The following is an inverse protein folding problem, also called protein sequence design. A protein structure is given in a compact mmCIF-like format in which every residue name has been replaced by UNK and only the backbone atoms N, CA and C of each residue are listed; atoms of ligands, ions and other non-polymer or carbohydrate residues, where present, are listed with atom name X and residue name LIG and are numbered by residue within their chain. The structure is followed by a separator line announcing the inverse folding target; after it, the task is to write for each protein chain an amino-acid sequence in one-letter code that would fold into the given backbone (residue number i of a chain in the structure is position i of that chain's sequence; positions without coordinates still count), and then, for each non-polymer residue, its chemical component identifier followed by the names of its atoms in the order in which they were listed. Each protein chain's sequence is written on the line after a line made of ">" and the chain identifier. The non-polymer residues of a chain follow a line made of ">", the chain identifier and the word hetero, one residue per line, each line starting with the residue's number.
data_IF_027190760320
#
_entry.id   IF_027190760320
#
_cell.length_a   1.000
_cell.length_b   1.000
_cell.length_c   1.000
_cell.angle_alpha   90.00
_cell.angle_beta   90.00
_cell.angle_gamma   90.00
#
_symmetry.space_group_name_H-M   'P 1'
#
loop_
_entity.id
_entity.type
_entity.pdbx_description
1 polymer ?
#
# COMPACT_ATOMS: atom_id res chain seq x y z
N UNK A 1 22.50 -15.08 -1.32
CA UNK A 1 21.79 -14.50 -2.64
C UNK A 1 20.05 -13.98 -2.30
N UNK A 2 19.78 -13.09 -2.89
CA UNK A 2 19.10 -12.41 -2.79
C UNK A 2 17.67 -12.82 -3.76
N UNK A 3 16.12 -13.21 -3.37
CA UNK A 3 15.41 -13.66 -4.41
C UNK A 3 15.16 -12.56 -6.04
N UNK A 4 15.87 -11.60 -5.47
CA UNK A 4 15.68 -10.53 -6.80
C UNK A 4 16.85 -10.90 -7.65
N UNK A 5 17.91 -11.22 -6.90
CA UNK A 5 19.43 -12.05 -7.59
C UNK A 5 18.94 -13.10 -8.48
N UNK A 6 18.46 -14.22 -7.74
CA UNK A 6 17.63 -15.57 -7.90
C UNK A 6 16.64 -15.49 -9.18
N UNK A 7 16.12 -14.43 -9.23
CA UNK A 7 14.91 -14.08 -10.38
C UNK A 7 15.95 -13.34 -11.73
N UNK A 8 16.60 -13.00 -11.16
CA UNK A 8 16.88 -11.86 -12.72
C UNK A 8 17.43 -12.15 -13.88
N UNK A 9 18.06 -13.70 -13.73
CA UNK A 9 18.29 -13.93 -15.55
C UNK A 9 17.23 -14.57 -16.23
N UNK A 10 15.87 -15.09 -15.07
CA UNK A 10 14.39 -15.54 -15.82
C UNK A 10 13.92 -14.19 -16.42
N UNK A 11 13.89 -13.04 -15.55
CA UNK A 11 12.90 -11.59 -16.04
C UNK A 11 14.00 -11.22 -17.48
N UNK A 12 15.37 -11.17 -17.39
CA UNK A 12 15.96 -10.88 -18.88
C UNK A 12 15.46 -11.59 -19.94
N UNK A 13 15.22 -13.07 -19.79
CA UNK A 13 15.02 -14.09 -20.98
C UNK A 13 13.31 -13.38 -21.15
N UNK A 14 12.42 -13.28 -20.34
CA UNK A 14 11.40 -12.71 -20.98
C UNK A 14 10.95 -11.80 -21.11
N UNK A 15 12.28 -10.41 -20.29
CA UNK A 15 12.23 -9.47 -21.22
C UNK A 15 12.16 -9.01 -22.79
N UNK A 16 13.34 -9.97 -23.47
CA UNK A 16 14.04 -10.24 -24.57
C UNK A 16 13.19 -10.76 -25.63
N UNK A 17 12.07 -11.66 -24.66
CA UNK A 17 10.85 -12.58 -26.06
C UNK A 17 9.80 -11.44 -26.09
N UNK A 18 9.90 -10.37 -24.77
CA UNK A 18 8.69 -9.60 -24.84
C UNK A 18 8.94 -8.09 -25.80
N UNK A 19 10.29 -7.96 -26.37
CA UNK A 19 10.80 -6.91 -27.20
C UNK A 19 10.31 -7.86 -28.32
N UNK A 20 10.83 -8.53 -28.62
CA UNK A 20 11.17 -9.46 -29.92
C UNK A 20 9.73 -9.71 -30.73
N UNK A 21 8.80 -9.80 -29.76
CA UNK A 21 7.25 -10.14 -29.92
C UNK A 21 6.78 -8.93 -30.84
N UNK A 22 6.96 -8.25 -29.66
CA UNK A 22 6.36 -6.50 -29.98
C UNK A 22 7.17 -6.04 -31.29
N UNK A 23 8.35 -6.03 -31.43
CA UNK A 23 9.07 -6.03 -32.71
C UNK A 23 8.42 -6.01 -33.99
N UNK A 24 7.21 -7.50 -34.16
CA UNK A 24 6.84 -7.77 -35.50
C UNK A 24 5.93 -6.89 -35.89
N UNK A 25 5.39 -5.69 -35.12
CA UNK A 25 4.01 -5.65 -35.57
C UNK A 25 4.59 -4.06 -36.01
N UNK A 26 5.79 -2.91 -36.54
CA UNK A 26 5.40 -2.11 -37.01
C UNK A 26 6.11 -1.29 -35.24
N UNK A 27 6.64 -1.72 -34.46
CA UNK A 27 7.37 -0.87 -33.43
C UNK A 27 6.57 -1.40 -31.95
N UNK A 28 7.73 -1.90 -30.85
CA UNK A 28 7.37 -2.07 -29.68
C UNK A 28 5.79 -1.45 -28.98
N UNK A 29 4.74 -1.96 -29.03
CA UNK A 29 3.87 -0.99 -28.40
C UNK A 29 4.05 -0.86 -26.96
N UNK A 30 3.19 0.29 -26.47
CA UNK A 30 3.58 0.50 -25.08
C UNK A 30 3.07 -0.34 -23.91
N UNK A 31 2.34 -1.60 -24.28
CA UNK A 31 1.85 -2.51 -24.18
C UNK A 31 3.11 -3.57 -23.80
N UNK A 32 4.12 -3.44 -24.67
CA UNK A 32 5.16 -4.05 -24.43
C UNK A 32 5.90 -3.66 -22.77
N UNK A 33 6.00 -2.08 -22.79
CA UNK A 33 6.79 -2.13 -21.44
C UNK A 33 6.12 -2.30 -20.35
N UNK A 34 4.73 -1.95 -20.76
CA UNK A 34 3.34 -2.63 -19.37
C UNK A 34 4.08 -3.94 -18.79
N UNK A 35 4.01 -4.78 -19.84
CA UNK A 35 4.08 -6.13 -19.26
C UNK A 35 5.31 -6.30 -18.95
N UNK A 36 6.71 -5.88 -19.25
CA UNK A 36 7.75 -6.01 -18.59
C UNK A 36 7.82 -5.38 -17.38
N UNK A 37 7.02 -4.46 -16.62
CA UNK A 37 6.62 -3.95 -15.66
C UNK A 37 6.17 -5.07 -14.43
N UNK A 38 5.12 -5.70 -15.29
CA UNK A 38 4.72 -6.64 -14.73
C UNK A 38 5.31 -7.72 -14.13
N UNK A 39 6.23 -8.29 -15.01
CA UNK A 39 6.91 -8.87 -14.99
C UNK A 39 8.17 -8.82 -13.92
N UNK A 40 8.56 -7.55 -13.93
CA UNK A 40 9.35 -7.40 -13.03
C UNK A 40 8.66 -7.04 -11.13
N UNK A 41 7.43 -7.21 -11.28
CA UNK A 41 6.68 -6.73 -9.95
C UNK A 41 6.95 -8.07 -9.62
N UNK A 42 6.29 -8.80 -10.32
CA UNK A 42 5.65 -9.92 -9.86
C UNK A 42 6.82 -11.10 -9.80
N UNK A 43 7.67 -11.46 -10.89
CA UNK A 43 8.82 -12.25 -10.79
C UNK A 43 9.77 -11.87 -10.02
N UNK A 44 9.72 -10.30 -9.85
CA UNK A 44 11.81 -10.00 -9.21
C UNK A 44 11.37 -9.68 -7.69
N UNK A 45 10.59 -8.58 -7.57
CA UNK A 45 9.92 -7.58 -6.04
C UNK A 45 8.91 -8.39 -5.58
N UNK A 46 8.10 -9.46 -6.13
CA UNK A 46 7.48 -10.30 -5.42
C UNK A 46 5.88 -9.75 -4.91
N UNK A 47 5.43 -9.05 -5.50
CA UNK A 47 4.14 -8.66 -6.00
C UNK A 47 3.39 -9.64 -6.09
N UNK A 48 2.09 -9.94 -5.53
CA UNK A 48 1.18 -10.88 -6.00
C UNK A 48 0.86 -10.06 -7.42
N UNK A 49 0.03 -11.39 -8.53
CA UNK A 49 -0.96 -10.58 -9.39
C UNK A 49 -1.96 -9.75 -9.08
N UNK A 50 -2.68 -10.40 -8.15
CA UNK A 50 -3.58 -9.62 -7.41
C UNK A 50 -3.74 -8.54 -6.80
N UNK A 51 -1.86 -7.96 -6.21
CA UNK A 51 -1.68 -6.66 -5.83
C UNK A 51 -1.83 -5.79 -7.05
N UNK A 52 -1.99 -6.02 -8.46
CA UNK A 52 -1.50 -5.48 -9.61
C UNK A 52 -3.19 -4.70 -10.27
N UNK A 53 -3.55 -3.27 -10.77
CA UNK A 53 -4.59 -3.11 -10.95
C UNK A 53 -4.34 -2.17 -12.32
N UNK A 54 -4.88 -2.83 -13.70
CA UNK A 54 -4.82 -2.27 -14.66
C UNK A 54 -5.26 -1.19 -14.76
N UNK A 55 -5.65 -0.11 -15.86
CA UNK A 55 -6.04 1.02 -16.00
C UNK A 55 -7.08 1.43 -15.01
N UNK A 56 -7.01 1.72 -13.49
CA UNK A 56 -7.23 2.51 -12.83
C UNK A 56 -6.97 3.87 -12.96
N UNK A 57 -8.38 4.46 -13.08
CA UNK A 57 -8.54 6.05 -13.40
C UNK A 57 -7.25 6.56 -14.16
N UNK A 58 -7.03 5.95 -15.90
CA UNK A 58 -6.17 6.20 -16.23
C UNK A 58 -4.43 6.00 -16.15
N UNK A 59 -4.12 5.02 -15.07
CA UNK A 59 -2.87 4.95 -14.74
C UNK A 59 -2.34 3.63 -15.32
N UNK A 60 -1.39 3.32 -15.73
CA UNK A 60 -1.26 1.90 -16.69
C UNK A 60 -1.47 0.90 -15.45
N UNK A 61 -0.73 0.81 -14.10
CA UNK A 61 -0.49 0.38 -13.26
C UNK A 61 -0.10 1.07 -12.02
N UNK A 62 -1.48 -0.27 -10.78
CA UNK A 62 -1.40 0.96 -9.77
C UNK A 62 -1.36 -0.53 -8.67
N UNK A 63 -0.30 -0.58 -7.81
CA UNK A 63 0.01 -1.40 -7.08
C UNK A 63 -0.57 -1.10 -5.78
N UNK A 64 -1.50 -1.89 -5.09
CA UNK A 64 -1.98 -2.23 -4.21
C UNK A 64 -1.82 -3.09 -2.97
N UNK A 65 -1.58 -3.25 -1.76
CA UNK A 65 -2.11 -4.79 -0.66
C UNK A 65 -2.84 -3.87 0.17
N UNK A 66 -3.65 -4.62 0.46
CA UNK A 66 -4.83 -4.43 1.48
C UNK A 66 -5.90 -3.60 1.11
N UNK A 67 -6.22 -3.43 -0.17
CA UNK A 67 -6.32 -2.24 -0.71
C UNK A 67 -6.06 -0.72 -0.31
N UNK A 68 -4.76 -0.74 0.21
CA UNK A 68 -3.66 0.59 0.43
C UNK A 68 -2.87 0.63 -0.79
N UNK A 69 -3.56 1.88 -1.86
CA UNK A 69 -2.31 1.92 -2.75
C UNK A 69 -0.92 2.24 -2.05
N UNK A 70 -0.38 1.74 -2.94
CA UNK A 70 0.86 1.85 -2.71
C UNK A 70 2.12 2.53 -3.68
N UNK A 71 1.82 2.24 -4.99
CA UNK A 71 2.84 2.76 -5.85
C UNK A 71 1.56 2.74 -7.08
N UNK A 72 1.88 3.83 -8.30
CA UNK A 72 1.46 4.00 -9.52
C UNK A 72 2.49 4.03 -10.56
N UNK A 73 2.33 3.69 -11.54
CA UNK A 73 3.36 3.12 -12.34
C UNK A 73 2.76 3.66 -13.74
N UNK A 74 3.16 4.51 -14.61
CA UNK A 74 2.97 5.12 -15.59
C UNK A 74 3.75 4.69 -16.75
N UNK A 75 3.72 4.03 -17.91
CA UNK A 75 4.46 3.45 -18.73
C UNK A 75 4.86 4.04 -20.29
N UNK A 76 5.98 4.04 -20.93
CA UNK A 76 6.01 4.47 -21.83
C UNK A 76 6.05 3.39 -23.31
N UNK A 77 6.11 3.92 -24.40
CA UNK A 77 6.86 2.66 -25.22
C UNK A 77 8.52 2.37 -25.10
N UNK A 78 8.87 0.97 -25.52
CA UNK A 78 10.42 1.03 -24.90
C UNK A 78 11.40 2.00 -25.96
N UNK A 79 12.05 2.54 -24.93
CA UNK A 79 13.62 3.91 -24.99
C UNK A 79 12.63 4.97 -25.53
N UNK A 80 11.86 4.97 -24.93
CA UNK A 80 11.13 6.49 -24.75
C UNK A 80 11.29 7.22 -23.55
N UNK A 81 12.24 6.43 -22.61
CA UNK A 81 12.80 7.41 -21.63
C UNK A 81 13.81 8.01 -21.86
N UNK A 82 14.47 8.31 -23.19
CA UNK A 82 15.99 8.58 -23.08
C UNK A 82 16.26 10.14 -22.68
N UNK A 83 16.92 10.81 -21.59
CA UNK A 83 17.03 11.63 -20.71
C UNK A 83 16.80 12.06 -20.18
N UNK A 84 16.67 13.18 -18.86
CA UNK A 84 16.01 13.64 -17.91
C UNK A 84 14.43 14.43 -18.35
N UNK A 85 15.18 14.81 -19.62
CA UNK A 85 13.45 15.62 -20.32
C UNK A 85 11.98 14.76 -20.10
N UNK A 86 12.90 13.62 -20.85
CA UNK A 86 11.71 12.37 -21.34
C UNK A 86 11.15 11.47 -20.01
N UNK A 87 12.07 11.57 -18.81
CA UNK A 87 11.75 11.26 -17.74
C UNK A 87 10.58 12.11 -16.98
N UNK A 88 11.25 13.10 -16.87
CA UNK A 88 10.17 14.69 -16.11
C UNK A 88 8.89 14.81 -16.84
N UNK A 89 8.85 14.82 -18.09
CA UNK A 89 7.27 14.93 -18.91
C UNK A 89 6.23 13.43 -18.13
N UNK A 90 7.00 12.64 -18.78
CA UNK A 90 6.40 11.35 -18.33
C UNK A 90 6.08 11.55 -16.75
N UNK A 91 6.96 11.88 -15.81
CA UNK A 91 6.66 11.61 -14.40
C UNK A 91 5.36 13.01 -13.78
N UNK A 92 5.77 13.94 -14.78
CA UNK A 92 4.62 15.27 -14.40
C UNK A 92 3.32 14.65 -14.47
N UNK A 93 3.15 13.94 -15.88
CA UNK A 93 1.80 13.11 -16.50
C UNK A 93 1.38 11.94 -15.41
N UNK A 94 2.32 11.75 -14.84
CA UNK A 94 2.05 10.24 -13.76
C UNK A 94 1.80 11.17 -12.47
N UNK A 95 1.82 11.73 -11.84
CA UNK A 95 1.71 12.78 -10.69
C UNK A 95 0.22 13.46 -10.65
N UNK A 96 -0.30 13.92 -11.46
CA UNK A 96 -1.28 14.23 -11.83
C UNK A 96 -2.75 12.71 -11.18
N UNK A 97 -2.29 11.92 -11.78
CA UNK A 97 -3.09 10.44 -11.11
C UNK A 97 -2.97 9.93 -10.00
N UNK A 98 -1.30 10.57 -9.39
CA UNK A 98 -1.05 9.86 -8.15
C UNK A 98 -1.95 10.92 -7.08
N UNK A 99 -2.33 12.29 -7.32
CA UNK A 99 -2.86 13.15 -6.48
C UNK A 99 -4.32 12.93 -6.50
N UNK A 100 -5.31 12.35 -7.53
CA UNK A 100 -6.33 11.87 -7.60
C UNK A 100 -6.76 10.84 -7.00
N UNK A 101 -5.99 10.20 -7.11
CA UNK A 101 -5.33 8.23 -6.31
C UNK A 101 -5.31 8.84 -5.43
N UNK A 102 -4.43 9.42 -4.58
CA UNK A 102 -3.52 9.96 -3.38
C UNK A 102 -2.87 8.87 -2.90
N UNK A 103 -2.05 8.60 -3.89
CA UNK A 103 -0.68 7.55 -3.90
C UNK A 103 0.65 8.80 -4.01
N UNK A 104 1.38 8.00 -2.29
CA UNK A 104 2.22 9.35 -2.44
C UNK A 104 3.79 8.56 -3.25
N UNK A 105 3.95 7.32 -3.60
CA UNK A 105 4.83 7.00 -4.45
C UNK A 105 4.47 6.59 -6.13
N UNK A 106 5.16 7.47 -7.03
CA UNK A 106 5.40 7.04 -8.09
C UNK A 106 6.35 6.55 -9.41
N UNK A 107 6.28 5.73 -10.02
CA UNK A 107 7.07 5.60 -11.10
C UNK A 107 6.91 5.95 -12.46
N UNK A 108 7.52 5.88 -13.26
CA UNK A 108 7.69 5.48 -14.76
C UNK A 108 8.36 4.71 -15.40
N UNK A 109 8.20 3.73 -16.19
CA UNK A 109 9.25 3.10 -17.02
C UNK A 109 8.97 2.76 -18.52
N UNK A 110 9.77 2.91 -19.08
CA UNK A 110 9.62 2.03 -20.54
C UNK A 110 10.14 0.88 -20.73
N UNK A 111 10.31 0.05 -19.54
CA UNK A 111 11.02 -1.69 -19.96
C UNK A 111 11.90 -1.38 -20.15
N UNK A 112 12.90 -0.54 -20.51
CA UNK A 112 13.99 -0.40 -20.15
C UNK A 112 14.63 0.34 -18.70
N UNK A 113 14.57 1.69 -18.72
CA UNK A 113 14.64 2.31 -17.65
C UNK A 113 13.13 2.45 -16.59
N UNK A 114 13.69 2.52 -15.24
CA UNK A 114 12.93 2.63 -14.41
C UNK A 114 13.25 3.57 -12.95
N UNK A 115 12.13 5.20 -13.27
CA UNK A 115 12.59 5.87 -12.56
C UNK A 115 11.30 6.08 -11.11
N UNK A 116 11.70 5.87 -9.66
CA UNK A 116 10.36 6.13 -9.08
C UNK A 116 10.85 7.24 -7.87
N UNK A 117 9.99 7.70 -7.73
CA UNK A 117 10.03 9.51 -6.78
C UNK A 117 9.11 9.27 -5.73
N UNK A 118 9.04 9.71 -4.17
CA UNK A 118 8.22 9.93 -3.42
C UNK A 118 7.78 11.17 -3.59
N UNK A 119 6.29 11.61 -3.88
CA UNK A 119 5.99 12.93 -3.91
C UNK A 119 6.00 13.87 -1.86
N UNK A 120 6.92 14.46 -1.92
CA UNK A 120 6.72 15.04 -0.87
C UNK A 120 6.24 16.95 -0.83
N UNK A 121 5.73 17.54 0.31
CA UNK A 121 5.44 18.72 0.19
C UNK A 121 6.74 19.51 -0.55
N UNK A 122 6.44 20.47 -1.24
CA UNK A 122 7.74 20.87 -2.07
C UNK A 122 8.34 20.75 -2.84
N UNK A 123 8.01 19.34 -3.36
CA UNK A 123 9.30 18.43 -4.70
C UNK A 123 8.98 16.95 -4.73
N UNK A 124 10.01 16.71 -5.18
CA UNK A 124 10.08 15.16 -5.00
C UNK A 124 11.11 14.10 -4.49
N UNK A 125 11.42 13.11 -4.04
CA UNK A 125 12.17 12.55 -3.36
C UNK A 125 12.76 11.48 -4.29
N UNK A 126 13.88 11.25 -5.75
CA UNK A 126 14.22 10.42 -6.38
C UNK A 126 14.04 8.66 -4.71
N UNK A 127 13.77 8.16 -5.64
CA UNK A 127 14.03 6.64 -4.51
C UNK A 127 14.57 5.45 -5.41
N UNK A 128 14.19 5.25 -6.57
CA UNK A 128 14.83 4.50 -7.42
C UNK A 128 15.14 5.00 -8.55
N UNK A 129 16.49 5.05 -9.46
CA UNK A 129 17.08 5.14 -10.88
C UNK A 129 17.49 3.77 -11.07
N UNK A 130 16.74 3.01 -12.55
CA UNK A 130 17.35 1.96 -12.55
C UNK A 130 17.09 1.40 -14.35
N UNK A 131 18.72 0.78 -14.43
CA UNK A 131 18.27 0.56 -16.05
C UNK A 131 17.83 -0.83 -15.81
N UNK A 132 16.89 -1.62 -16.39
CA UNK A 132 16.58 -3.31 -15.99
C UNK A 132 16.84 -3.80 -17.02
N UNK A 133 17.88 -3.59 -18.16
CA UNK A 133 18.06 -4.01 -19.22
C UNK A 133 19.79 -4.60 -18.89
N UNK A 134 20.42 -4.44 -17.19
CA UNK A 134 21.88 -4.38 -16.97
C UNK A 134 21.78 -6.18 -16.63
N UNK A 135 22.62 -6.67 -16.70
CA UNK A 135 23.20 -8.04 -16.44
C UNK A 135 22.74 -8.15 -15.01
N UNK A 136 23.39 -7.39 -13.98
CA UNK A 136 22.68 -7.06 -12.85
C UNK A 136 21.85 -6.70 -12.52
N UNK A 137 21.21 -7.15 -11.19
CA UNK A 137 19.95 -6.64 -10.40
C UNK A 137 20.32 -5.47 -9.70
N UNK A 138 19.69 -4.39 -9.80
CA UNK A 138 20.01 -3.06 -9.22
C UNK A 138 19.23 -3.34 -7.54
N UNK A 139 20.01 -3.61 -6.56
CA UNK A 139 19.46 -3.59 -5.48
C UNK A 139 18.46 -2.66 -4.90
N UNK A 140 18.85 -1.33 -5.85
CA UNK A 140 17.76 -0.16 -5.07
C UNK A 140 15.93 -0.84 -5.43
N UNK A 141 16.11 -1.78 -6.34
CA UNK A 141 14.70 -2.29 -6.85
C UNK A 141 13.60 -2.50 -5.59
N UNK A 142 14.71 -2.97 -4.66
CA UNK A 142 13.92 -3.73 -2.91
C UNK A 142 13.31 -2.60 -2.54
N UNK A 143 13.48 -1.60 -2.76
CA UNK A 143 12.95 -0.19 -2.14
C UNK A 143 11.03 -0.10 -3.04
N UNK A 144 11.04 -0.95 -4.16
CA UNK A 144 9.70 -1.20 -4.74
C UNK A 144 8.72 -2.04 -4.31
N UNK A 145 9.61 -2.85 -3.99
CA UNK A 145 8.79 -4.24 -3.10
C UNK A 145 7.90 -3.95 -2.46
N UNK A 146 7.05 -5.28 -1.90
CA UNK A 146 5.90 -5.12 -0.95
C UNK A 146 6.35 -4.96 0.53
N UNK A 147 7.86 -5.48 1.04
CA UNK A 147 8.67 -5.14 2.03
C UNK A 147 9.32 -3.54 2.06
N UNK A 148 9.37 -3.10 1.10
CA UNK A 148 9.99 -1.65 0.80
C UNK A 148 9.09 -0.28 0.73
N UNK A 149 8.24 -0.56 -0.06
CA UNK A 149 7.72 0.26 -0.78
C UNK A 149 6.92 1.34 0.28
N UNK A 150 6.88 0.64 1.64
CA UNK A 150 5.91 1.35 2.64
C UNK A 150 7.18 1.74 3.34
N UNK A 151 8.49 1.60 3.64
CA UNK A 151 9.62 2.54 4.29
C UNK A 151 9.83 3.56 3.59
N UNK A 152 10.26 4.99 4.43
CA UNK A 152 10.05 6.01 4.03
C UNK A 152 11.76 6.23 4.44
N UNK A 153 12.61 6.55 3.06
CA UNK A 153 14.15 6.81 3.21
C UNK A 153 14.10 8.12 4.56
N UNK A 154 12.93 8.86 3.98
CA UNK A 154 13.25 9.95 5.30
C UNK A 154 11.97 10.34 5.82
N UNK A 155 12.05 10.95 6.86
CA UNK A 155 10.43 11.55 8.02
C UNK A 155 9.84 11.95 7.08
N UNK A 156 8.21 11.61 7.04
CA UNK A 156 7.25 12.40 5.94
C UNK A 156 6.85 13.69 7.21
N UNK A 157 6.74 14.87 6.42
CA UNK A 157 6.59 16.39 7.27
C UNK A 157 5.54 15.42 7.56
N UNK A 158 4.46 16.33 9.08
CA UNK A 158 3.29 16.59 8.82
C UNK A 158 2.44 16.79 7.93
N UNK A 159 1.02 16.09 8.25
CA UNK A 159 0.24 16.66 6.85
C UNK A 159 -0.69 17.57 7.93
N UNK A 160 0.15 19.08 6.87
CA UNK A 160 -1.17 20.33 7.71
C UNK A 160 -2.53 20.67 7.16
N UNK A 161 -3.06 19.72 6.58
CA UNK A 161 -4.76 19.97 6.70
C UNK A 161 -5.61 18.75 6.53
N UNK A 162 -6.25 18.42 7.19
CA UNK A 162 -6.96 17.23 7.63
C UNK A 162 -8.46 17.87 8.22
N UNK A 163 -9.58 17.82 7.34
CA UNK A 163 -10.68 17.93 7.89
C UNK A 163 -11.69 16.74 7.85
N UNK A 164 -11.55 15.68 8.51
CA UNK A 164 -12.49 14.76 8.37
C UNK A 164 -13.84 14.89 9.12
N UNK A 165 -15.34 14.85 8.91
CA UNK A 165 -16.03 14.99 9.91
C UNK A 165 -15.40 14.06 11.26
N UNK A 166 -16.23 14.53 12.66
CA UNK A 166 -15.81 13.94 13.90
C UNK A 166 -17.30 12.75 13.71
N UNK A 167 -16.72 11.59 13.09
CA UNK A 167 -17.63 10.56 13.51
C UNK A 167 -17.40 10.12 15.49
N UNK A 168 -18.60 10.15 15.60
CA UNK A 168 -19.49 10.37 16.51
C UNK A 168 -20.28 9.16 16.52
N UNK A 169 -19.59 7.77 17.11
CA UNK A 169 -20.73 7.21 17.55
C UNK A 169 -19.63 5.55 18.01
N UNK A 170 -19.66 4.84 19.13
CA UNK A 170 -18.56 3.57 18.96
C UNK A 170 -19.51 2.45 18.06
N UNK A 171 -18.93 1.66 18.04
CA UNK A 171 -19.60 0.70 17.04
C UNK A 171 -20.39 0.10 18.28
N UNK A 172 -21.55 -0.22 18.19
CA UNK A 172 -22.32 -1.38 18.83
C UNK A 172 -21.20 -2.35 19.54
N UNK A 173 -21.09 -2.60 21.40
CA UNK A 173 -20.47 -3.78 21.37
C UNK A 173 -21.00 -4.81 20.85
N UNK A 174 -20.86 -6.12 20.21
CA UNK A 174 -21.11 -7.16 19.78
C UNK A 174 -21.14 -8.26 21.52
N UNK A 175 -22.22 -7.60 22.01
CA UNK A 175 -22.06 -8.44 23.49
C UNK A 175 -21.96 -10.43 23.01
N UNK A 176 -21.20 -10.93 22.77
CA UNK A 176 -21.05 -12.61 23.11
C UNK A 176 -20.53 -12.84 24.46
N UNK A 177 -21.15 -14.34 24.73
CA UNK A 177 -20.65 -13.86 26.66
C UNK A 177 -19.99 -14.81 26.56
N UNK A 178 -18.41 -14.46 27.20
CA UNK A 178 -17.59 -14.45 27.81
C UNK A 178 -16.39 -15.69 26.89
N UNK A 179 -16.48 -15.66 25.47
CA UNK A 179 -15.59 -16.36 24.92
C UNK A 179 -14.52 -15.61 24.37
N UNK A 180 -12.61 -15.50 25.22
CA UNK A 180 -11.71 -15.23 24.98
C UNK A 180 -10.84 -15.97 23.91
N UNK A 181 -10.16 -14.87 23.15
CA UNK A 181 -9.26 -15.65 22.37
C UNK A 181 -8.08 -16.54 22.78
N UNK A 182 -7.89 -17.45 22.77
CA UNK A 182 -6.50 -19.22 23.22
C UNK A 182 -5.29 -17.99 24.02
N UNK A 183 -4.60 -17.16 22.43
CA UNK A 183 -3.71 -16.62 23.24
C UNK A 183 -3.78 -15.28 24.11
N UNK A 184 -4.73 -14.82 23.59
CA UNK A 184 -4.62 -12.99 23.80
C UNK A 184 -5.20 -13.12 25.58
N UNK A 185 -6.15 -14.22 25.36
CA UNK A 185 -7.20 -14.02 26.89
C UNK A 185 -8.07 -12.71 27.00
N UNK A 186 -8.68 -12.11 25.58
CA UNK A 186 -9.25 -11.30 25.68
C UNK A 186 -10.43 -10.89 24.66
N UNK A 187 -11.59 -10.30 24.67
CA UNK A 187 -12.67 -10.85 24.50
C UNK A 187 -13.08 -10.08 22.88
N UNK A 188 -13.82 -10.62 21.83
CA UNK A 188 -14.08 -9.74 20.47
C UNK A 188 -13.75 -8.45 20.08
N UNK A 189 -14.47 -7.65 20.73
CA UNK A 189 -14.49 -6.54 20.86
C UNK A 189 -12.82 -5.68 21.47
N UNK A 190 -11.70 -6.14 21.79
CA UNK A 190 -9.94 -5.85 21.70
C UNK A 190 -9.40 -6.28 20.44
N UNK A 191 -10.32 -6.47 19.14
CA UNK A 191 -10.07 -6.90 17.95
C UNK A 191 -10.04 -5.86 17.17
N UNK A 192 -9.16 -5.27 16.41
CA UNK A 192 -9.48 -4.52 15.13
C UNK A 192 -9.69 -5.17 14.15
N UNK A 193 -9.83 -6.78 14.29
CA UNK A 193 -10.71 -7.32 12.71
C UNK A 193 -10.86 -8.63 13.58
N UNK A 194 -12.52 -9.17 13.54
CA UNK A 194 -12.63 -10.68 13.87
C UNK A 194 -13.61 -10.88 12.43
N UNK A 195 -13.29 -11.93 11.84
CA UNK A 195 -13.79 -12.40 10.85
C UNK A 195 -15.31 -13.47 11.10
N UNK A 196 -15.25 -14.31 12.38
CA UNK A 196 -16.13 -14.90 13.28
C UNK A 196 -16.17 -14.54 14.74
N UNK A 197 -17.47 -13.94 14.94
CA UNK A 197 -17.22 -13.94 16.81
C UNK A 197 -17.47 -15.01 17.79
N UNK A 198 -17.95 -16.45 16.90
CA UNK A 198 -17.88 -17.28 17.65
C UNK A 198 -16.29 -18.43 17.13
N UNK A 199 -15.63 -17.86 16.30
CA UNK A 199 -14.53 -18.69 16.24
C UNK A 199 -12.74 -17.56 16.35
N UNK A 200 -12.17 -17.72 17.55
CA UNK A 200 -11.44 -16.65 18.30
C UNK A 200 -9.89 -16.70 16.96
N UNK A 201 -9.76 -18.02 16.37
CA UNK A 201 -8.78 -17.63 14.80
C UNK A 201 -8.70 -16.60 14.35
N UNK A 202 -9.66 -16.47 13.66
CA UNK A 202 -10.68 -15.32 13.80
C UNK A 202 -10.31 -13.75 13.64
N UNK A 203 -10.01 -13.66 14.93
CA UNK A 203 -9.58 -12.46 15.51
C UNK A 203 -8.08 -11.63 15.29
N UNK A 204 -7.55 -10.76 14.94
CA UNK A 204 -6.66 -10.21 14.38
C UNK A 204 -6.68 -8.93 14.94
N UNK A 205 -5.50 -8.70 15.41
CA UNK A 205 -5.33 -7.04 15.62
C UNK A 205 -5.67 -6.82 17.07
N UNK A 206 -5.10 -7.28 18.21
CA UNK A 206 -5.23 -6.73 19.65
C UNK A 206 -5.22 -5.43 19.66
N UNK A 207 -6.29 -4.67 19.95
CA UNK A 207 -5.46 -3.35 20.68
C UNK A 207 -6.19 -2.51 21.65
N UNK A 208 -7.13 -3.32 22.09
CA UNK A 208 -7.64 -2.82 23.73
C UNK A 208 -7.18 -4.11 24.70
N UNK A 209 -6.95 -3.22 26.09
CA UNK A 209 -6.86 -4.37 26.80
C UNK A 209 -8.16 -4.95 27.69
N UNK A 210 -7.99 -5.74 28.48
CA UNK A 210 -9.04 -6.69 29.18
C UNK A 210 -10.31 -5.63 29.64
N UNK A 211 -9.97 -4.64 30.30
CA UNK A 211 -10.91 -3.38 30.46
C UNK A 211 -11.11 -3.34 29.48
N UNK A 212 -11.10 -3.21 28.42
CA UNK A 212 -11.88 -2.11 27.08
C UNK A 212 -11.29 -0.61 26.58
N UNK A 213 -9.90 -0.84 27.79
CA UNK A 213 -9.19 0.82 27.83
C UNK A 213 -7.44 0.28 26.47
N UNK A 214 -7.56 1.60 25.85
CA UNK A 214 -6.38 1.22 24.91
C UNK A 214 -5.23 0.67 25.34
N UNK A 215 -4.73 -0.22 24.44
CA UNK A 215 -3.59 -0.61 25.46
C UNK A 215 -2.35 -0.11 23.87
N UNK A 216 -1.79 0.64 24.52
CA UNK A 216 -0.95 1.55 24.11
C UNK A 216 0.55 0.87 23.38
N UNK A 217 0.52 -0.39 23.92
CA UNK A 217 1.67 -0.68 23.30
C UNK A 217 1.21 -1.98 22.03
N UNK A 218 0.27 -2.36 22.09
CA UNK A 218 -0.68 -3.12 21.27
C UNK A 218 -1.37 -2.31 19.98
N UNK A 219 -2.16 -1.10 19.87
CA UNK A 219 -2.59 -0.17 19.09
C UNK A 219 -1.27 0.20 17.96
N UNK A 220 0.05 0.40 18.35
CA UNK A 220 0.94 0.89 16.81
C UNK A 220 1.31 -0.41 16.26
N UNK A 221 1.81 -1.38 17.16
CA UNK A 221 1.43 -2.75 16.37
C UNK A 221 0.16 -2.98 15.19
N UNK A 222 -0.72 -3.13 15.63
CA UNK A 222 -1.96 -3.35 14.95
C UNK A 222 -2.16 -2.24 13.69
N UNK A 223 -2.07 -1.29 14.01
CA UNK A 223 -1.88 -0.13 12.92
C UNK A 223 -0.65 -1.10 11.60
N UNK A 224 0.65 -1.08 12.10
CA UNK A 224 1.94 -1.80 11.73
C UNK A 224 1.74 -2.89 10.71
N UNK A 225 0.74 -3.70 11.58
CA UNK A 225 0.58 -5.31 10.89
C UNK A 225 -0.45 -5.36 9.48
N UNK A 226 -1.56 -3.46 9.40
CA UNK A 226 -2.14 -3.75 8.53
C UNK A 226 -1.74 -2.98 7.38
N UNK A 227 -0.62 -1.74 7.89
CA UNK A 227 -0.17 -0.58 7.22
C UNK A 227 1.02 -1.04 6.27
N UNK A 228 2.02 -2.37 6.77
CA UNK A 228 3.52 -2.50 6.77
C UNK A 228 3.64 -4.19 6.87
N UNK A 229 4.87 -4.47 7.12
CA UNK A 229 4.96 -5.95 7.50
C UNK A 229 5.08 -5.90 9.19
N UNK A 230 4.43 -6.54 9.99
CA UNK A 230 5.08 -6.68 11.32
C UNK A 230 6.12 -7.88 11.62
N UNK A 231 7.68 -8.06 12.11
CA UNK A 231 7.96 -8.76 11.96
C UNK A 231 8.50 -9.49 10.43
N UNK A 232 8.39 -9.00 9.54
CA UNK A 232 8.66 -9.56 8.50
C UNK A 232 7.14 -10.24 7.57
N UNK A 233 6.01 -10.16 8.65
CA UNK A 233 5.03 -10.77 8.00
C UNK A 233 3.90 -10.05 7.68
N UNK A 234 3.47 -10.15 6.61
CA UNK A 234 2.19 -9.15 6.47
C UNK A 234 1.04 -10.34 7.03
N UNK A 235 0.09 -9.22 7.03
CA UNK A 235 -1.42 -9.51 7.33
C UNK A 235 -2.18 -10.33 6.11
N UNK A 236 -2.49 -11.57 5.96
CA UNK A 236 -3.73 -11.78 4.81
C UNK A 236 -4.54 -12.43 5.09
N UNK A 237 -5.19 -12.76 6.22
CA UNK A 237 -5.94 -13.07 6.60
C UNK A 237 -7.47 -12.08 6.83
N UNK A 238 -7.00 -10.77 6.65
CA UNK A 238 -7.95 -9.72 6.64
C UNK A 238 -8.49 -9.55 5.48
N UNK A 239 -9.31 -9.90 4.68
CA UNK A 239 -10.16 -9.79 3.41
C UNK A 239 -10.28 -8.42 3.08
N UNK A 240 -9.84 -7.59 2.18
CA UNK A 240 -9.61 -6.63 1.96
C UNK A 240 -10.62 -5.55 1.82
N UNK A 241 -12.00 -6.09 1.38
CA UNK A 241 -13.23 -5.48 1.42
C UNK A 241 -13.29 -4.63 3.43
N UNK A 242 -12.71 -5.40 4.44
CA UNK A 242 -12.98 -5.30 5.56
C UNK A 242 -11.51 -3.95 6.04
N UNK A 243 -10.85 -3.84 5.57
CA UNK A 243 -9.42 -3.20 5.60
C UNK A 243 -10.14 -1.89 6.03
N UNK A 244 -10.89 -0.92 5.68
CA UNK A 244 -11.16 0.47 5.73
C UNK A 244 -12.04 0.84 6.78
N UNK A 245 -12.85 -0.33 7.23
CA UNK A 245 -13.53 -0.48 8.83
C UNK A 245 -12.20 -0.32 9.86
N UNK A 246 -11.73 -1.53 8.93
CA UNK A 246 -10.23 -1.72 10.62
C UNK A 246 -9.45 -0.51 10.70
N UNK A 247 -9.38 0.18 9.33
CA UNK A 247 -7.79 0.89 9.71
C UNK A 247 -8.65 2.47 10.43
N UNK A 248 -10.26 2.52 9.99
CA UNK A 248 -11.16 3.36 10.98
C UNK A 248 -11.21 3.21 12.23
N UNK A 249 -10.88 2.33 12.71
CA UNK A 249 -11.50 1.43 14.23
C UNK A 249 -10.13 2.25 15.12
N UNK A 250 -9.04 1.55 14.34
CA UNK A 250 -8.01 1.65 15.20
C UNK A 250 -7.48 3.10 14.57
N UNK A 251 -7.78 4.02 13.61
CA UNK A 251 -8.12 5.57 13.83
C UNK A 251 -8.62 6.38 14.84
N UNK A 252 -9.61 5.87 15.65
CA UNK A 252 -10.72 6.29 16.58
C UNK A 252 -9.60 6.19 17.79
N UNK A 253 -9.21 5.07 17.95
CA UNK A 253 -8.63 4.50 19.34
C UNK A 253 -7.17 5.42 19.12
N UNK A 254 -6.57 5.62 18.15
CA UNK A 254 -5.23 6.62 17.83
C UNK A 254 -5.31 7.94 18.36
N UNK A 255 -6.80 8.67 18.25
CA UNK A 255 -7.33 9.93 17.88
C UNK A 255 -7.41 9.99 19.86
N UNK A 256 -8.43 8.46 20.45
CA UNK A 256 -8.85 8.93 21.65
C UNK A 256 -7.55 8.97 22.76
N UNK A 257 -6.51 8.12 22.23
CA UNK A 257 -5.16 8.35 22.75
C UNK A 257 -4.43 9.57 22.47
N UNK A 258 -5.10 10.39 21.62
CA UNK A 258 -4.07 11.55 21.38
C UNK A 258 -3.18 11.26 20.45
N UNK A 259 -2.79 10.77 19.64
CA UNK A 259 -1.51 10.39 19.55
C UNK A 259 -1.73 10.42 16.90
N UNK A 260 -3.01 10.96 16.89
CA UNK A 260 -3.08 11.26 15.56
C UNK A 260 -2.32 12.64 15.28
N UNK A 261 -2.26 13.06 14.12
CA UNK A 261 -2.52 14.43 13.48
C UNK A 261 -3.31 15.18 13.39
N UNK A 262 -4.04 16.01 13.44
CA UNK A 262 -3.11 17.19 13.65
C UNK A 262 -3.20 17.27 15.17
N UNK A 263 -3.84 16.53 15.86
CA UNK A 263 -3.75 16.52 17.92
C UNK A 263 -2.54 16.61 18.27
N UNK A 264 -1.74 15.77 17.60
CA UNK A 264 -0.64 15.54 18.50
C UNK A 264 0.30 16.33 17.40
N UNK A 265 1.38 17.15 17.38
CA UNK A 265 2.04 17.98 17.61
C UNK A 265 3.50 16.94 16.65
N UNK A 266 3.97 16.11 17.36
CA UNK A 266 4.69 15.36 17.18
C UNK A 266 4.59 13.85 16.98
N UNK A 267 3.15 13.56 16.24
CA UNK A 267 2.58 12.46 16.01
C UNK A 267 4.40 11.35 15.33
N UNK A 268 4.08 9.68 16.34
CA UNK A 268 4.83 8.89 15.50
C UNK A 268 4.29 8.60 13.88
N UNK A 269 5.45 8.16 13.32
CA UNK A 269 5.20 7.81 11.59
C UNK A 269 3.99 7.17 11.28
N UNK A 270 3.98 5.86 12.43
CA UNK A 270 2.58 5.10 11.95
C UNK A 270 1.33 5.64 12.06
N UNK A 271 1.32 6.71 12.63
CA UNK A 271 -0.30 7.39 12.84
C UNK A 271 -0.19 8.30 11.77
N UNK A 272 0.73 8.58 11.04
CA UNK A 272 0.96 9.31 9.88
C UNK A 272 0.67 8.57 8.83
N UNK A 273 1.51 7.64 9.01
CA UNK A 273 0.92 6.54 7.51
C UNK A 273 -0.71 6.08 7.68
N UNK A 274 -1.00 6.19 9.43
CA UNK A 274 -2.18 5.74 9.39
C UNK A 274 -3.59 6.65 8.56
N UNK A 275 -3.31 8.16 8.79
CA UNK A 275 -3.60 9.34 8.29
C UNK A 275 -3.55 9.39 7.00
N UNK A 276 -2.91 9.14 6.36
CA UNK A 276 -2.44 9.02 5.03
C UNK A 276 -3.65 7.97 4.14
N UNK A 277 -3.16 6.87 5.03
CA UNK A 277 -4.30 5.65 4.19
C UNK A 277 -5.58 6.08 4.18
N UNK A 278 -6.21 6.16 5.39
CA UNK A 278 -7.87 6.69 5.38
C UNK A 278 -8.11 7.86 4.12
N UNK A 279 -6.99 8.56 3.83
CA UNK A 279 -7.56 9.46 2.91
C UNK A 279 -7.73 8.66 1.40
N UNK A 280 -7.22 7.45 1.29
CA UNK A 280 -7.23 6.79 -0.13
C UNK A 280 -9.03 6.07 -0.19
N UNK A 281 -9.52 6.08 1.29
CA UNK A 281 -10.56 5.09 1.01
C UNK A 281 -12.13 6.36 0.86
N UNK A 282 -13.25 6.02 0.44
CA UNK A 282 -14.54 6.61 1.15
C UNK A 282 -14.73 6.96 2.57
N UNK A 283 -14.91 7.98 3.08
CA UNK A 283 -16.20 8.00 4.63
C UNK A 283 -16.83 7.13 4.54
N UNK A 284 -16.41 5.42 5.55
CA UNK A 284 -17.44 4.74 5.90
C UNK A 284 -18.90 5.26 6.42
N UNK A 285 -19.71 5.52 5.42
CA UNK A 285 -21.48 5.93 5.80
C UNK A 285 -21.64 4.97 6.50
N UNK A 286 -22.44 5.26 7.73
CA UNK A 286 -23.09 4.22 8.79
C UNK A 286 -24.24 3.63 7.73
N UNK A 287 -24.57 3.78 6.63
CA UNK A 287 -25.88 3.59 6.16
C UNK A 287 -26.11 2.40 5.50
N UNK A 288 -25.26 0.97 5.68
CA UNK A 288 -25.18 -0.10 5.15
C UNK A 288 -25.71 -1.24 6.13
N UNK A 289 -26.38 -0.92 7.00
CA UNK A 289 -26.61 -1.88 8.00
C UNK A 289 -27.71 -2.08 7.96
N UNK A 290 -29.21 -0.93 7.07
CA UNK A 290 -30.64 -1.77 6.64
C UNK A 290 -30.47 -2.39 5.54
N UNK A 291 -29.50 -3.51 5.00
CA UNK A 291 -30.19 -4.44 4.21
C UNK A 291 -30.28 -5.65 4.97
N UNK A 292 -31.73 -5.93 5.74
CA UNK A 292 -31.76 -7.26 6.16
C UNK A 292 -32.67 -8.08 5.05
N UNK A 293 -32.61 -9.25 4.91
CA UNK A 293 -33.10 -10.04 3.49
C UNK A 293 -34.22 -10.03 3.95
N UNK A 294 -35.13 -9.93 2.88
CA UNK A 294 -37.09 -10.90 3.57
C UNK A 294 -36.72 -12.25 2.40
#
# INVERSE_FOLDING_TARGET
>A
MSRAEAAWPTFLARRRERLTEGHRYAGAPEKVAENIVEDLLTGVLGWAFSDLNHQVARCDILVTHLGVRRLLIETKRPGALRGAHAVEAAFLQAQGYAETLRVGLVAVSDGAHLFASDLVPGGRHTRVEADVSMEEVDQNLWWLSPDGVYRNPIPLPHPTAWALAPSQGPPEPLDAPGLLHPKYQLPVTCFGYAGSVTHPSTWHLPYLDAHGEIDHNRLPKAIQAVLTNYRGAHVSSIPEEAVPLVLQRLAVAARRAGRMPPECLEPAAIYVQLAQALLQFPPVDKEDSAAQPR
#
